data_IF_574186776240
#
_entry.id   IF_574186776240
#
_cell.length_a   1.000
_cell.length_b   1.000
_cell.length_c   1.000
_cell.angle_alpha   90.00
_cell.angle_beta   90.00
_cell.angle_gamma   90.00
#
_symmetry.space_group_name_H-M   'P 1'
#
loop_
_entity.id
_entity.type
_entity.pdbx_description
1 polymer ?
#
# COMPACT_ATOMS: atom_id res chain seq x y z
N UNK A 1 -4.63 -5.97 -1.88
CA UNK A 1 -5.37 -7.35 -1.89
C UNK A 1 -4.71 -7.84 -3.60
N UNK A 2 -3.77 -9.01 -3.36
CA UNK A 2 -3.42 -9.79 -4.49
C UNK A 2 -4.54 -10.52 -5.69
N UNK A 3 -5.57 -9.67 -5.60
CA UNK A 3 -6.51 -10.25 -6.64
C UNK A 3 -7.13 -11.70 -6.17
N UNK A 4 -6.83 -12.03 -4.68
CA UNK A 4 -7.57 -13.09 -4.03
C UNK A 4 -8.65 -12.53 -3.55
N UNK A 5 -9.83 -12.96 -4.27
CA UNK A 5 -11.26 -13.04 -3.78
C UNK A 5 -11.28 -13.10 -2.27
N UNK A 6 -11.79 -12.59 -1.48
CA UNK A 6 -11.96 -12.54 0.10
C UNK A 6 -12.65 -13.81 0.32
N UNK A 7 -12.56 -14.16 -0.61
CA UNK A 7 -13.15 -15.45 -0.50
C UNK A 7 -14.33 -15.92 0.95
N UNK A 8 -14.93 -17.26 0.41
CA UNK A 8 -16.56 -17.71 1.45
C UNK A 8 -15.39 -17.46 3.16
N UNK A 9 -15.06 -16.61 3.48
CA UNK A 9 -15.04 -16.52 4.99
C UNK A 9 -16.17 -16.18 5.32
N UNK A 10 -16.97 -16.91 6.85
CA UNK A 10 -17.74 -16.03 7.19
C UNK A 10 -17.63 -15.10 8.01
N UNK A 11 -18.45 -14.05 7.71
CA UNK A 11 -18.25 -12.77 8.50
C UNK A 11 -18.27 -11.63 7.87
N UNK A 12 -18.88 -10.44 8.15
CA UNK A 12 -18.54 -8.92 7.52
C UNK A 12 -17.58 -8.78 7.08
N UNK A 13 -17.07 -7.52 6.33
CA UNK A 13 -16.18 -6.93 5.26
C UNK A 13 -15.51 -6.72 6.46
N UNK A 14 -15.70 -6.14 7.59
CA UNK A 14 -14.82 -6.03 8.51
C UNK A 14 -13.82 -6.81 9.24
N UNK A 15 -14.85 -7.63 9.66
CA UNK A 15 -14.32 -9.11 10.12
C UNK A 15 -13.40 -9.57 9.26
N UNK A 16 -12.86 -9.47 7.83
CA UNK A 16 -12.21 -10.18 7.04
C UNK A 16 -11.25 -9.12 6.81
N UNK A 17 -11.15 -8.05 7.05
CA UNK A 17 -10.05 -7.34 6.85
C UNK A 17 -9.39 -7.02 8.40
N UNK A 18 -9.87 -7.52 9.16
CA UNK A 18 -9.39 -6.65 10.73
C UNK A 18 -7.89 -7.08 11.00
N UNK A 19 -7.73 -8.56 10.64
CA UNK A 19 -6.23 -8.89 10.72
C UNK A 19 -5.04 -8.19 9.98
N UNK A 20 -5.30 -7.60 8.90
CA UNK A 20 -4.88 -6.99 8.05
C UNK A 20 -4.59 -5.63 9.09
N UNK A 21 -5.71 -4.92 9.54
CA UNK A 21 -6.01 -3.57 10.14
C UNK A 21 -5.00 -3.56 11.56
N UNK A 22 -4.93 -4.29 12.02
CA UNK A 22 -4.14 -4.51 13.35
C UNK A 22 -3.06 -4.08 13.40
N UNK A 23 -2.12 -4.62 12.61
CA UNK A 23 -0.81 -3.93 12.22
C UNK A 23 -0.60 -2.37 12.20
N UNK A 24 -1.45 -1.76 11.46
CA UNK A 24 -1.29 -0.23 10.93
C UNK A 24 -2.23 0.50 12.22
N UNK A 25 -3.22 -0.11 13.02
CA UNK A 25 -3.61 0.23 14.04
C UNK A 25 -2.39 0.62 15.02
N UNK A 26 -1.86 -0.47 15.09
CA UNK A 26 -0.91 -0.65 16.09
C UNK A 26 0.36 0.64 15.88
N UNK A 27 0.53 0.42 14.32
CA UNK A 27 1.97 1.33 14.30
C UNK A 27 1.22 3.04 14.96
N UNK A 28 -0.06 3.53 13.83
CA UNK A 28 -0.52 4.72 14.53
C UNK A 28 -0.69 4.75 15.89
N UNK A 29 -1.08 3.70 16.70
CA UNK A 29 -0.81 3.61 18.29
C UNK A 29 0.46 4.38 18.64
N UNK A 30 1.24 3.44 18.56
CA UNK A 30 3.25 4.02 18.95
C UNK A 30 3.58 5.43 18.31
N UNK A 31 2.65 5.77 17.14
CA UNK A 31 3.21 7.38 16.82
C UNK A 31 2.32 8.69 17.75
N UNK A 32 1.05 8.41 17.98
CA UNK A 32 0.30 9.34 18.46
C UNK A 32 -0.97 8.74 19.97
N UNK A 33 -0.70 7.68 20.55
CA UNK A 33 -0.82 7.09 21.60
C UNK A 33 -2.21 6.36 21.31
N UNK A 34 -2.59 5.31 21.75
CA UNK A 34 -3.78 4.44 21.93
C UNK A 34 -4.85 4.99 21.76
N UNK A 35 -5.64 6.39 22.84
CA UNK A 35 -6.90 6.71 23.04
C UNK A 35 -7.08 7.92 21.91
N UNK A 36 -5.76 8.66 21.75
CA UNK A 36 -6.43 9.59 19.84
C UNK A 36 -6.12 8.73 18.86
N UNK A 37 -5.54 7.43 18.63
CA UNK A 37 -6.12 6.48 17.79
C UNK A 37 -7.61 5.77 17.82
N UNK A 38 -7.99 5.47 18.88
CA UNK A 38 -9.39 5.49 19.38
C UNK A 38 -10.49 6.00 18.90
N UNK A 39 -10.17 7.42 19.56
CA UNK A 39 -10.89 8.88 19.20
C UNK A 39 -10.79 8.51 17.50
N UNK A 40 -9.68 8.83 16.66
CA UNK A 40 -10.10 8.64 15.00
C UNK A 40 -10.68 7.95 14.33
N UNK A 41 -10.50 6.88 14.69
CA UNK A 41 -11.45 5.68 14.30
C UNK A 41 -12.80 6.12 14.94
N UNK A 42 -13.19 6.15 15.98
CA UNK A 42 -14.84 6.19 15.91
C UNK A 42 -15.56 7.88 15.73
N UNK A 43 -14.30 8.55 15.51
CA UNK A 43 -14.57 9.54 14.57
C UNK A 43 -14.64 9.44 13.04
N UNK A 44 -14.16 8.70 12.31
CA UNK A 44 -14.30 8.28 10.86
C UNK A 44 -13.02 9.14 10.50
N UNK A 45 -12.08 9.44 11.36
CA UNK A 45 -10.74 10.50 10.59
C UNK A 45 -9.84 9.70 10.39
N UNK A 46 -10.03 8.20 10.45
CA UNK A 46 -9.34 7.24 9.71
C UNK A 46 -10.14 6.47 9.13
N UNK A 47 -10.23 5.97 8.02
CA UNK A 47 -11.06 4.68 7.34
C UNK A 47 -9.73 3.79 6.86
N UNK A 48 -10.71 2.48 6.99
CA UNK A 48 -9.90 1.63 6.04
C UNK A 48 -10.90 1.36 4.88
N UNK A 49 -10.35 0.60 3.33
CA UNK A 49 -11.02 0.87 2.36
C UNK A 49 -10.42 -0.33 1.73
N UNK A 50 -11.24 -1.59 1.31
CA UNK A 50 -11.11 -2.31 0.02
C UNK A 50 -10.79 -1.44 -0.92
N UNK A 51 -10.02 -1.62 -1.65
CA UNK A 51 -10.14 -0.98 -3.48
C UNK A 51 -11.43 -1.44 -4.25
N UNK A 52 -11.77 -2.87 -3.77
CA UNK A 52 -13.38 -3.18 -5.08
C UNK A 52 -14.66 -2.07 -4.24
N UNK A 53 -14.28 -1.54 -3.48
CA UNK A 53 -15.18 -0.97 -2.75
C UNK A 53 -15.25 0.74 -3.13
N UNK A 54 -14.02 1.39 -3.48
CA UNK A 54 -13.73 2.47 -3.62
C UNK A 54 -14.62 3.16 -5.08
N UNK A 55 -15.22 2.31 -5.66
CA UNK A 55 -16.15 2.33 -7.25
C UNK A 55 -17.58 3.56 -6.82
N UNK A 56 -17.32 4.57 -7.43
CA UNK A 56 -18.57 5.77 -7.44
C UNK A 56 -17.98 6.84 -6.25
N UNK A 57 -16.95 6.50 -5.27
CA UNK A 57 -16.70 7.41 -4.54
C UNK A 57 -15.79 8.53 -5.07
N UNK A 58 -15.60 9.48 -3.94
CA UNK A 58 -14.67 10.37 -4.51
C UNK A 58 -14.21 11.29 -3.07
N UNK A 59 -12.99 11.07 -2.77
CA UNK A 59 -12.61 11.63 -1.47
C UNK A 59 -12.12 12.84 -1.60
N UNK A 60 -12.70 13.84 -1.21
CA UNK A 60 -12.52 15.31 -0.79
C UNK A 60 -11.99 15.08 0.18
N UNK A 61 -10.84 16.47 0.35
CA UNK A 61 -9.93 16.69 1.93
C UNK A 61 -9.06 15.65 2.56
N UNK A 62 -8.92 14.71 2.02
CA UNK A 62 -8.46 13.69 2.39
C UNK A 62 -7.08 13.20 2.19
N UNK A 63 -6.21 12.59 2.76
CA UNK A 63 -5.32 11.78 2.59
C UNK A 63 -5.58 10.37 2.12
N UNK A 64 -5.32 9.94 0.93
CA UNK A 64 -5.35 8.85 0.45
C UNK A 64 -4.01 7.75 0.22
N UNK A 65 -3.71 6.58 1.18
CA UNK A 65 -2.58 6.01 0.58
C UNK A 65 -3.26 4.49 0.73
N UNK A 66 -2.50 4.22 -0.36
CA UNK A 66 -2.87 2.95 -1.13
C UNK A 66 -1.15 2.49 -1.12
N UNK A 67 -1.43 0.91 0.15
CA UNK A 67 0.04 0.56 0.62
C UNK A 67 0.66 -1.01 -0.23
N UNK A 68 1.09 -1.41 -0.52
CA UNK A 68 1.74 -3.15 -0.80
C UNK A 68 1.32 -2.84 -2.33
N UNK A 69 1.31 -1.13 -2.87
CA UNK A 69 0.60 -1.44 -4.37
C UNK A 69 1.42 -2.23 -5.40
N UNK A 70 2.36 -3.28 -5.28
CA UNK A 70 3.29 -4.03 -6.28
C UNK A 70 2.09 -5.00 -6.23
N UNK A 71 1.54 -5.60 -5.23
CA UNK A 71 0.34 -6.28 -5.36
C UNK A 71 -1.27 -5.88 -6.20
N UNK A 72 -0.94 -4.80 -6.76
CA UNK A 72 -2.24 -4.22 -7.35
C UNK A 72 -2.39 -4.26 -8.94
N UNK A 73 -3.26 -5.02 -9.73
CA UNK A 73 -3.22 -4.26 -11.46
C UNK A 73 -3.54 -3.10 -11.51
N UNK A 74 -3.16 -2.42 -13.30
CA UNK A 74 -2.99 -1.35 -13.45
C UNK A 74 -4.86 -0.79 -13.61
N UNK A 75 -5.46 -1.85 -13.27
CA UNK A 75 -6.84 -1.17 -13.37
C UNK A 75 -7.45 -1.10 -12.20
N UNK A 76 -6.83 -1.56 -11.00
CA UNK A 76 -6.75 -1.30 -9.47
C UNK A 76 -5.87 0.20 -8.77
N UNK A 77 -4.89 0.35 -9.34
CA UNK A 77 -3.98 1.54 -9.53
C UNK A 77 -4.57 2.81 -10.25
N UNK A 78 -5.30 2.40 -10.97
CA UNK A 78 -6.51 3.84 -11.52
C UNK A 78 -7.35 3.83 -11.18
N UNK A 79 -8.05 2.51 -10.50
CA UNK A 79 -9.43 2.84 -9.91
C UNK A 79 -8.51 4.22 -8.86
N UNK A 80 -8.11 3.41 -7.70
CA UNK A 80 -7.20 4.32 -6.72
C UNK A 80 -7.10 5.33 -6.98
N UNK A 81 -5.99 6.20 -7.74
CA UNK A 81 -5.60 7.67 -8.24
C UNK A 81 -7.07 8.33 -8.75
N UNK A 82 -7.83 7.99 -9.16
CA UNK A 82 -9.03 8.47 -10.09
C UNK A 82 -10.37 8.87 -9.05
N UNK A 83 -9.98 8.19 -7.45
CA UNK A 83 -10.97 8.53 -6.54
C UNK A 83 -10.39 9.87 -5.88
N UNK A 84 -9.17 10.31 -6.05
CA UNK A 84 -9.06 11.56 -5.56
C UNK A 84 -9.63 12.72 -6.01
N UNK A 85 -10.44 13.48 -4.57
CA UNK A 85 -11.39 14.79 -4.93
C UNK A 85 -10.73 16.01 -4.84
N UNK A 86 -11.24 16.95 -4.35
CA UNK A 86 -10.62 18.49 -4.04
C UNK A 86 -10.02 18.04 -2.91
N UNK A 87 -9.00 19.18 -2.71
CA UNK A 87 -7.75 19.33 -1.86
C UNK A 87 -7.44 17.98 -1.57
N UNK A 88 -7.19 16.79 -2.00
CA UNK A 88 -6.52 15.58 -1.47
C UNK A 88 -5.54 15.20 -1.58
N UNK A 89 -4.59 14.58 -1.13
CA UNK A 89 -3.41 13.74 -1.63
C UNK A 89 -3.60 12.59 -1.70
N UNK A 90 -2.60 12.20 -2.31
CA UNK A 90 -2.44 10.32 -2.99
C UNK A 90 -0.91 10.29 -2.34
N UNK A 91 -1.12 9.19 -1.70
CA UNK A 91 0.33 8.10 -2.04
C UNK A 91 0.06 7.11 -2.18
N UNK A 92 0.79 6.60 -2.92
CA UNK A 92 1.09 4.95 -3.69
C UNK A 92 2.48 4.42 -2.71
N UNK A 93 2.73 3.13 -2.13
CA UNK A 93 3.70 3.08 -2.09
C UNK A 93 3.62 1.31 -1.89
N UNK A 94 4.95 0.87 -2.23
CA UNK A 94 4.94 -0.63 -2.86
C UNK A 94 6.66 -0.72 -3.13
N UNK A 95 7.15 -2.09 -3.07
CA UNK A 95 8.24 -2.15 -3.78
C UNK A 95 7.90 -2.82 -4.87
N UNK A 96 8.65 -2.30 -6.00
CA UNK A 96 9.22 -3.04 -7.57
C UNK A 96 9.58 -4.28 -7.55
N UNK A 97 10.39 -4.58 -6.65
CA UNK A 97 11.13 -6.04 -6.44
C UNK A 97 10.00 -6.97 -5.73
N UNK A 98 9.63 -6.84 -4.90
CA UNK A 98 8.81 -7.53 -4.25
C UNK A 98 7.09 -7.66 -5.15
N UNK A 99 6.71 -9.00 -5.22
CA UNK A 99 5.31 -8.96 -6.00
C UNK A 99 4.79 -9.73 -5.27
N UNK A 100 3.32 -10.57 -4.68
CA UNK A 100 3.14 -12.18 -4.52
C UNK A 100 1.75 -12.37 -5.66
N UNK A 101 1.87 -11.44 -7.14
CA UNK A 101 1.04 -11.85 -8.16
C UNK A 101 1.96 -12.32 -8.83
N UNK A 102 1.17 -12.88 -10.15
CA UNK A 102 1.83 -13.21 -11.76
C UNK A 102 2.98 -12.14 -12.26
N UNK A 103 3.98 -12.37 -12.63
CA UNK A 103 4.75 -11.34 -13.30
C UNK A 103 4.39 -10.78 -13.99
N UNK A 104 3.69 -11.46 -15.03
CA UNK A 104 2.57 -10.44 -16.21
C UNK A 104 1.97 -9.67 -15.50
N UNK A 105 1.16 -9.57 -14.70
CA UNK A 105 0.50 -8.72 -13.71
C UNK A 105 1.18 -7.58 -13.02
N UNK A 106 2.37 -7.86 -12.86
CA UNK A 106 2.81 -6.92 -12.05
C UNK A 106 2.90 -5.27 -12.87
N UNK A 107 2.44 -4.46 -12.58
CA UNK A 107 1.81 -2.70 -13.08
C UNK A 107 2.32 -1.72 -12.43
N UNK A 108 2.99 -1.81 -10.88
CA UNK A 108 3.27 -0.57 -10.40
C UNK A 108 4.57 -0.08 -11.03
N UNK A 109 5.83 -0.84 -11.69
CA UNK A 109 6.77 -0.39 -12.54
C UNK A 109 6.09 0.44 -13.65
N UNK A 110 5.01 0.34 -14.33
CA UNK A 110 4.34 0.90 -15.92
C UNK A 110 3.69 1.70 -15.69
N UNK A 111 2.49 1.65 -14.35
CA UNK A 111 2.10 2.76 -13.42
C UNK A 111 3.28 4.37 -13.25
N UNK A 112 4.09 3.64 -12.96
CA UNK A 112 5.14 4.61 -12.51
C UNK A 112 5.43 5.04 -13.83
N UNK A 113 6.08 4.67 -14.80
CA UNK A 113 6.34 5.34 -16.12
C UNK A 113 5.07 6.38 -16.73
N UNK A 114 3.87 6.06 -16.35
CA UNK A 114 2.49 6.54 -16.68
C UNK A 114 2.55 7.81 -16.41
N UNK A 115 2.99 8.00 -15.11
CA UNK A 115 2.76 9.18 -14.11
C UNK A 115 3.89 9.81 -13.83
N UNK A 116 5.38 9.58 -14.46
CA UNK A 116 6.38 10.56 -13.61
C UNK A 116 6.38 11.79 -14.57
N UNK A 117 6.09 12.09 -15.97
CA UNK A 117 5.91 13.26 -16.50
C UNK A 117 4.80 14.16 -15.79
N UNK A 118 3.46 13.72 -15.16
CA UNK A 118 2.41 14.48 -14.78
C UNK A 118 2.79 15.72 -13.68
N UNK A 119 2.49 16.88 -14.04
CA UNK A 119 2.33 17.96 -12.86
C UNK A 119 2.06 17.66 -11.75
N UNK A 120 2.58 18.23 -10.62
CA UNK A 120 2.39 17.66 -9.18
C UNK A 120 2.18 16.42 -8.92
N UNK A 121 2.90 15.70 -9.54
CA UNK A 121 3.61 14.12 -8.99
C UNK A 121 4.59 14.01 -8.62
N UNK A 122 5.29 13.55 -7.53
CA UNK A 122 6.53 13.15 -6.83
C UNK A 122 6.88 11.91 -6.61
N UNK A 123 7.83 11.49 -7.31
CA UNK A 123 8.29 9.87 -7.61
C UNK A 123 9.60 10.22 -7.03
N UNK A 124 9.15 9.19 -5.17
CA UNK A 124 10.58 8.91 -5.09
C UNK A 124 10.89 7.47 -4.72
N UNK A 125 12.10 6.96 -4.72
CA UNK A 125 12.64 5.77 -4.69
C UNK A 125 13.83 5.34 -3.76
N UNK A 126 13.26 4.71 -2.71
CA UNK A 126 14.36 3.95 -1.67
C UNK A 126 15.17 3.02 -1.76
N UNK A 127 16.83 3.34 -1.74
CA UNK A 127 17.67 2.88 -1.58
C UNK A 127 17.85 1.70 -0.28
N UNK A 128 18.88 0.98 -0.73
CA UNK A 128 19.51 -0.12 0.91
C UNK A 128 19.66 1.09 1.54
N UNK A 129 20.18 2.31 1.12
CA UNK A 129 20.69 3.28 2.15
C UNK A 129 19.74 3.90 2.94
N UNK A 130 18.79 3.81 2.63
CA UNK A 130 17.90 4.36 3.42
C UNK A 130 16.81 3.42 4.20
N UNK A 131 17.27 2.11 4.38
CA UNK A 131 17.06 1.06 5.51
C UNK A 131 17.23 1.35 6.73
N UNK A 132 16.67 2.17 7.74
CA UNK A 132 16.39 2.30 8.90
C UNK A 132 16.11 0.93 9.60
N UNK A 133 17.30 -0.28 9.90
CA UNK A 133 16.59 -1.40 10.42
C UNK A 133 18.36 -1.66 11.32
N UNK A 134 18.30 -2.45 12.04
CA UNK A 134 19.22 -3.56 12.66
C UNK A 134 20.56 -3.65 11.75
N UNK A 135 21.37 -3.45 11.93
CA UNK A 135 22.68 -3.85 10.77
C UNK A 135 22.66 -4.86 10.49
N UNK A 136 22.50 -6.44 11.36
CA UNK A 136 22.10 -7.71 11.18
C UNK A 136 21.13 -7.93 9.88
N UNK A 137 19.79 -6.99 10.52
CA UNK A 137 18.92 -7.80 9.16
C UNK A 137 19.33 -6.74 7.89
N UNK A 138 20.15 -5.61 7.72
CA UNK A 138 20.43 -5.07 6.53
C UNK A 138 21.33 -6.01 5.95
N UNK A 139 22.14 -7.26 6.19
CA UNK A 139 23.38 -7.82 5.86
C UNK A 139 22.73 -9.00 5.61
N UNK A 140 21.88 -9.62 6.00
CA UNK A 140 20.79 -10.35 5.52
C UNK A 140 20.41 -10.09 4.18
N UNK A 141 19.72 -9.00 4.32
CA UNK A 141 18.51 -8.70 2.44
C UNK A 141 19.48 -8.63 2.08
N UNK A 142 21.13 -8.17 2.06
CA UNK A 142 21.93 -7.96 1.11
C UNK A 142 22.36 -9.76 0.27
N UNK A 143 22.25 -10.48 1.48
CA UNK A 143 22.70 -11.51 1.34
C UNK A 143 21.51 -12.67 0.52
N UNK A 144 20.80 -12.28 0.75
CA UNK A 144 19.05 -12.59 0.17
C UNK A 144 19.28 -11.81 -1.36
N UNK A 145 19.51 -10.76 -1.33
CA UNK A 145 19.46 -9.93 -2.99
C UNK A 145 20.12 -10.34 -4.04
N UNK A 146 21.37 -10.94 -3.39
CA UNK A 146 22.71 -11.42 -4.03
C UNK A 146 22.11 -13.19 -3.92
N UNK A 147 21.52 -13.74 -3.35
CA UNK A 147 21.25 -15.23 -3.95
C UNK A 147 19.88 -14.92 -4.97
N UNK A 148 19.08 -14.42 -4.94
CA UNK A 148 17.88 -14.26 -5.59
C UNK A 148 18.65 -14.17 -7.40
N UNK A 149 19.47 -12.85 -7.41
CA UNK A 149 20.02 -12.23 -8.94
C UNK A 149 20.93 -13.47 -9.40
N UNK A 150 21.25 -14.45 -8.47
CA UNK A 150 22.07 -15.64 -9.11
C UNK A 150 21.27 -16.76 -9.58
N UNK A 151 20.30 -16.80 -8.93
CA UNK A 151 19.09 -18.21 -9.33
C UNK A 151 18.01 -17.72 -10.30
N UNK A 152 17.66 -16.32 -10.50
CA UNK A 152 16.60 -16.25 -11.34
C UNK A 152 17.10 -15.58 -13.18
N UNK A 153 18.07 -16.05 -12.91
CA UNK A 153 19.16 -16.00 -14.32
C UNK A 153 19.20 -17.41 -14.20
#
# INVERSE_FOLDING_TARGET
DSGRSLGFIPGDVDDKVAPYLKSYKSNIEKIIGQEKTELMFEKNLITFEPLAYMRGDTYDDSLMILDEAQNAEMKALMLFVTRMGKNSKCVVAGDINQYDIQKSKVSLPKFIELIEDVKDVGIHLFSENDIVRAKILKDIVKRYDAYKRRNEN
#
